data_IF_968895811946
#
_entry.id   IF_968895811946
#
_cell.length_a   1.000
_cell.length_b   1.000
_cell.length_c   1.000
_cell.angle_alpha   90.00
_cell.angle_beta   90.00
_cell.angle_gamma   90.00
#
_symmetry.space_group_name_H-M   'P 1'
#
loop_
_entity.id
_entity.type
_entity.pdbx_description
1 polymer ?
#
# COMPACT_ATOMS: atom_id res chain seq x y z
N UNK A 1 9.50 -18.67 -4.96
CA UNK A 1 9.90 -19.60 -6.08
C UNK A 1 9.80 -19.46 -7.39
N UNK A 2 8.83 -20.54 -7.05
CA UNK A 2 8.52 -21.00 -8.72
C UNK A 2 7.70 -20.51 -9.12
N UNK A 3 6.65 -19.16 -8.91
CA UNK A 3 5.87 -18.35 -9.90
C UNK A 3 7.04 -17.28 -10.81
N UNK A 4 7.96 -17.08 -10.06
CA UNK A 4 8.79 -15.82 -10.59
C UNK A 4 9.85 -17.13 -11.26
N UNK A 5 10.24 -17.92 -10.84
CA UNK A 5 11.27 -18.96 -12.26
C UNK A 5 10.09 -19.22 -13.81
N UNK A 6 8.81 -20.02 -13.19
CA UNK A 6 8.58 -19.64 -14.69
C UNK A 6 7.97 -18.53 -15.34
N UNK A 7 7.78 -17.56 -14.60
CA UNK A 7 8.07 -15.94 -15.50
C UNK A 7 9.43 -15.79 -16.44
N UNK A 8 10.56 -16.20 -15.52
CA UNK A 8 11.99 -16.11 -16.15
C UNK A 8 12.47 -16.86 -17.24
N UNK A 9 11.25 -17.87 -17.36
CA UNK A 9 11.01 -18.84 -18.64
C UNK A 9 10.15 -17.80 -19.76
N UNK A 10 10.11 -16.69 -19.58
CA UNK A 10 9.31 -16.00 -20.75
C UNK A 10 7.36 -16.10 -20.63
N UNK A 11 6.84 -16.66 -19.51
CA UNK A 11 5.59 -17.48 -19.76
C UNK A 11 5.10 -15.93 -18.37
N UNK A 12 3.62 -15.27 -19.26
CA UNK A 12 2.89 -15.15 -18.53
C UNK A 12 2.50 -15.22 -17.33
N UNK A 13 2.30 -14.97 -15.64
CA UNK A 13 1.44 -15.12 -14.98
C UNK A 13 0.72 -14.31 -14.36
N UNK A 14 -0.95 -14.58 -14.26
CA UNK A 14 -2.10 -13.62 -13.38
C UNK A 14 -1.81 -14.55 -12.18
N UNK A 15 -1.78 -13.63 -11.67
CA UNK A 15 -1.87 -13.23 -9.82
C UNK A 15 -3.30 -12.68 -9.03
N UNK A 16 -3.74 -12.85 -8.24
CA UNK A 16 -4.74 -12.09 -7.50
C UNK A 16 -4.29 -12.05 -5.80
N UNK A 17 -3.97 -11.38 -5.15
CA UNK A 17 -4.41 -11.20 -3.82
C UNK A 17 -4.84 -10.10 -3.01
N UNK A 18 -5.60 -10.11 -2.39
CA UNK A 18 -5.65 -8.82 -1.47
C UNK A 18 -4.87 -8.33 -0.48
N UNK A 19 -3.43 -9.19 -0.20
CA UNK A 19 -2.77 -8.82 0.72
C UNK A 19 -1.83 -8.12 -0.03
N UNK A 20 -1.35 -6.33 -0.11
CA UNK A 20 -0.48 -5.79 -0.70
C UNK A 20 0.83 -6.02 -0.82
N UNK A 21 1.70 -6.94 0.34
CA UNK A 21 2.69 -7.19 1.08
C UNK A 21 2.79 -8.91 -0.23
N UNK A 22 2.21 -9.68 -0.38
CA UNK A 22 2.48 -10.79 -1.41
C UNK A 22 2.38 -10.25 -2.58
N UNK A 23 1.76 -8.68 -3.20
CA UNK A 23 1.72 -8.52 -4.50
C UNK A 23 3.01 -7.97 -4.86
N UNK A 24 3.59 -6.91 -3.48
CA UNK A 24 4.67 -6.26 -3.55
C UNK A 24 5.92 -6.78 -4.06
N UNK A 25 5.70 -8.66 -3.55
CA UNK A 25 6.69 -9.59 -3.54
C UNK A 25 7.01 -10.25 -4.81
N UNK A 26 5.79 -9.89 -5.70
CA UNK A 26 5.84 -11.46 -6.85
C UNK A 26 5.80 -10.63 -7.69
N UNK A 27 4.61 -9.26 -8.40
CA UNK A 27 4.48 -9.04 -8.98
C UNK A 27 5.17 -7.86 -9.79
N UNK A 28 5.13 -7.71 -10.85
CA UNK A 28 6.03 -6.36 -11.62
C UNK A 28 4.73 -5.63 -11.73
N UNK A 29 3.43 -5.89 -12.12
CA UNK A 29 2.46 -4.69 -12.06
C UNK A 29 1.38 -5.49 -11.29
N UNK A 30 0.56 -4.06 -11.17
CA UNK A 30 -0.89 -4.50 -10.24
C UNK A 30 -2.00 -3.90 -11.52
N UNK A 31 -2.92 -4.59 -11.38
CA UNK A 31 -4.30 -4.25 -11.84
C UNK A 31 -5.36 -3.86 -10.71
N UNK A 32 -5.35 -2.62 -10.55
CA UNK A 32 -6.48 -3.09 -9.62
C UNK A 32 -8.14 -2.58 -9.77
N UNK A 33 -8.94 -3.49 -9.42
CA UNK A 33 -10.07 -3.87 -9.52
C UNK A 33 -10.96 -3.26 -8.88
N UNK A 34 -12.44 -2.40 -9.31
CA UNK A 34 -13.46 -1.77 -8.62
C UNK A 34 -14.54 -1.84 -8.98
N UNK A 35 -15.78 -2.19 -8.18
CA UNK A 35 -16.71 -2.67 -9.08
C UNK A 35 -16.96 -3.32 -10.22
N UNK A 36 -15.92 -4.11 -10.43
CA UNK A 36 -16.06 -4.84 -11.74
C UNK A 36 -15.19 -4.12 -12.97
N UNK A 37 -14.42 -3.26 -12.40
CA UNK A 37 -13.87 -2.26 -13.73
C UNK A 37 -12.39 -2.29 -13.05
N UNK A 38 -11.34 -2.69 -14.25
CA UNK A 38 -9.80 -2.68 -14.37
C UNK A 38 -9.71 -0.42 -13.81
N UNK A 39 -9.46 0.27 -12.94
CA UNK A 39 -9.37 1.22 -12.84
C UNK A 39 -8.38 1.97 -12.57
N UNK A 40 -6.92 0.85 -12.49
CA UNK A 40 -5.61 1.39 -12.79
C UNK A 40 -4.72 0.22 -12.93
N UNK A 41 -4.06 0.71 -14.03
CA UNK A 41 -2.38 -0.67 -13.94
C UNK A 41 -1.44 -0.15 -14.10
N UNK A 42 -0.58 -0.30 -12.37
CA UNK A 42 0.52 0.49 -12.45
C UNK A 42 1.69 -0.14 -12.24
N UNK A 43 3.00 0.01 -12.14
CA UNK A 43 4.29 -0.96 -11.86
C UNK A 43 3.84 -0.92 -10.22
N UNK A 44 4.43 -2.28 -9.44
CA UNK A 44 4.43 -2.21 -7.86
C UNK A 44 4.95 -1.23 -7.58
N UNK A 45 6.47 -0.47 -7.87
CA UNK A 45 6.92 0.09 -7.24
C UNK A 45 6.07 1.70 -7.56
N UNK A 46 5.59 2.06 -8.26
CA UNK A 46 4.62 3.06 -8.06
C UNK A 46 3.16 3.33 -6.93
N UNK A 47 3.00 2.17 -6.37
CA UNK A 47 2.17 1.63 -5.40
C UNK A 47 3.27 1.99 -4.18
N UNK A 48 4.27 1.18 -4.10
CA UNK A 48 4.74 2.06 -2.90
C UNK A 48 4.91 3.11 -2.62
N UNK A 49 4.91 4.15 -3.67
CA UNK A 49 5.09 5.53 -2.97
C UNK A 49 3.90 6.36 -2.77
N UNK A 50 2.43 5.82 -3.14
CA UNK A 50 0.91 5.84 -2.57
C UNK A 50 0.77 5.64 -1.40
N UNK A 51 1.63 4.50 -0.86
CA UNK A 51 1.04 3.49 0.01
C UNK A 51 1.35 4.42 1.39
N UNK A 52 -0.13 5.01 1.96
CA UNK A 52 -0.14 5.69 3.25
C UNK A 52 0.45 5.02 4.83
N UNK A 53 1.90 5.57 5.13
CA UNK A 53 2.17 5.66 6.10
C UNK A 53 1.67 5.68 8.03
N UNK A 54 1.24 4.63 8.09
CA UNK A 54 1.11 4.85 9.80
C UNK A 54 1.79 4.85 10.52
N UNK A 55 1.79 6.17 11.34
CA UNK A 55 2.55 6.30 12.20
C UNK A 55 1.68 6.56 13.56
N UNK A 56 2.61 6.10 14.99
CA UNK A 56 1.82 6.01 16.27
C UNK A 56 2.98 6.90 17.43
N UNK A 57 3.05 7.82 17.92
CA UNK A 57 3.40 8.49 19.23
C UNK A 57 2.66 8.40 20.07
N UNK A 58 3.61 8.23 21.42
CA UNK A 58 3.25 7.90 22.49
C UNK A 58 3.73 9.58 23.45
N UNK A 59 3.24 9.70 23.87
CA UNK A 59 4.04 11.34 24.37
C UNK A 59 3.75 11.60 25.88
N UNK A 60 4.81 12.06 26.61
CA UNK A 60 4.78 12.14 27.75
C UNK A 60 3.67 12.71 29.16
N UNK A 61 3.08 13.86 28.12
CA UNK A 61 1.70 14.35 28.67
C UNK A 61 0.83 14.51 27.28
N UNK A 62 -0.74 14.76 27.75
CA UNK A 62 -1.77 15.02 26.87
C UNK A 62 -1.30 16.23 25.96
N UNK A 63 -1.57 15.58 24.31
CA UNK A 63 -1.59 16.49 23.03
C UNK A 63 -2.55 16.99 22.40
N UNK A 64 -2.96 17.61 22.02
CA UNK A 64 -4.35 18.57 21.86
C UNK A 64 -4.03 17.90 20.53
N UNK A 65 -5.35 16.90 19.71
CA UNK A 65 -5.17 16.54 18.44
C UNK A 65 -4.78 18.26 17.31
N UNK A 66 -5.42 19.23 17.27
CA UNK A 66 -5.66 20.37 16.73
C UNK A 66 -3.54 20.49 16.02
N UNK A 67 -3.03 20.16 17.09
CA UNK A 67 -1.39 20.28 16.71
C UNK A 67 -0.96 19.93 15.58
N UNK A 68 -2.01 18.55 14.89
CA UNK A 68 -1.40 17.73 13.93
C UNK A 68 -2.45 18.10 12.59
N UNK A 69 -3.64 18.91 12.68
CA UNK A 69 -4.62 19.38 12.10
C UNK A 69 -3.56 20.06 10.52
N UNK A 70 -2.79 21.00 11.09
CA UNK A 70 -1.60 21.91 10.06
C UNK A 70 -0.24 21.23 9.71
N UNK A 71 -0.06 19.71 10.34
CA UNK A 71 0.64 18.90 9.43
C UNK A 71 0.32 18.25 8.46
N UNK A 72 1.09 18.68 7.12
CA UNK A 72 0.89 18.13 5.61
C UNK A 72 0.75 16.77 5.46
N UNK A 73 -0.30 16.24 4.92
CA UNK A 73 -0.33 14.56 4.73
C UNK A 73 -0.74 14.39 5.67
N UNK A 74 -1.11 14.81 6.64
CA UNK A 74 -1.85 14.07 7.81
C UNK A 74 -3.29 13.37 7.47
N UNK A 75 -3.32 12.11 7.76
CA UNK A 75 -4.70 11.89 7.37
C UNK A 75 -5.34 11.12 8.45
N UNK A 76 -6.88 10.78 8.57
CA UNK A 76 -7.19 9.31 9.64
C UNK A 76 -6.50 9.86 10.80
N UNK A 77 -6.27 10.67 11.58
CA UNK A 77 -5.56 10.72 12.91
C UNK A 77 -6.64 10.15 14.03
N UNK A 78 -5.91 9.76 14.61
CA UNK A 78 -6.17 9.19 16.08
C UNK A 78 -6.36 9.53 17.26
N UNK A 79 -6.45 10.00 17.94
CA UNK A 79 -5.90 10.20 19.72
C UNK A 79 -6.54 9.51 20.53
N UNK A 80 -5.88 8.83 21.15
CA UNK A 80 -6.69 7.71 21.96
C UNK A 80 -5.84 8.48 23.94
N UNK A 81 -6.48 8.51 24.34
CA UNK A 81 -6.43 8.96 26.21
C UNK A 81 -5.60 8.33 27.25
#
# INVERSE_FOLDING_TARGET
>A
ALMREVAAEGRTVFLSSHTLSEVQRVADRVGIIRHGDLVAVEAVSALRSKAMRRIEFEFAEPVAEAVFAAVDGVRDLVVDD
#
